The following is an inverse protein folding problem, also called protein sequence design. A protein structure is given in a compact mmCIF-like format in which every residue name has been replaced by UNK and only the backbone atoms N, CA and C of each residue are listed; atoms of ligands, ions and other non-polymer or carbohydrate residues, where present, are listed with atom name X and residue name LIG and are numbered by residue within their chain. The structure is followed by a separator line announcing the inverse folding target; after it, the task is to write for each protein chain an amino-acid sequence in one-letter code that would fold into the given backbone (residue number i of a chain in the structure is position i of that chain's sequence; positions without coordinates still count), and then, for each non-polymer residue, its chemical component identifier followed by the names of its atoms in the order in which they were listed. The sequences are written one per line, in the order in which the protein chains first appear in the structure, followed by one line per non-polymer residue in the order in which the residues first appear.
data_IF_357696615712
#
_entry.id   IF_357696615712
#
_cell.length_a   1.000
_cell.length_b   1.000
_cell.length_c   1.000
_cell.angle_alpha   90.00
_cell.angle_beta   90.00
_cell.angle_gamma   90.00
#
_symmetry.space_group_name_H-M   'P 1'
#
loop_
_entity.id
_entity.type
_entity.pdbx_description
1 polymer ?
#
# COMPACT_ATOMS: atom_id res chain seq x y z
N UNK A 1 36.97 -12.72 32.09
CA UNK A 1 36.66 -12.28 30.81
C UNK A 1 37.83 -12.37 29.84
N UNK A 2 37.60 -13.25 29.13
CA UNK A 2 38.57 -13.72 27.57
C UNK A 2 38.16 -12.58 26.98
N UNK A 3 39.22 -12.27 25.82
CA UNK A 3 38.91 -11.24 24.76
C UNK A 3 37.76 -12.33 24.17
N UNK A 4 37.65 -13.25 23.59
CA UNK A 4 36.64 -13.53 23.06
C UNK A 4 35.16 -13.60 23.70
N UNK A 5 34.64 -13.43 24.90
CA UNK A 5 33.94 -12.81 25.64
C UNK A 5 33.75 -11.50 25.00
N UNK A 6 34.94 -10.81 25.15
CA UNK A 6 34.70 -9.34 24.91
C UNK A 6 34.05 -8.52 23.37
N UNK A 7 34.20 -9.58 22.47
CA UNK A 7 34.03 -9.43 21.34
C UNK A 7 32.58 -10.04 21.07
N UNK A 8 31.85 -11.43 21.92
CA UNK A 8 30.73 -11.84 22.06
C UNK A 8 29.42 -10.57 22.30
N UNK A 9 30.19 -9.69 23.39
CA UNK A 9 29.45 -8.92 24.24
C UNK A 9 29.32 -7.98 23.45
N UNK A 10 30.24 -7.40 22.35
CA UNK A 10 30.41 -6.34 21.47
C UNK A 10 29.22 -6.61 20.56
N UNK A 11 29.27 -7.77 20.09
CA UNK A 11 27.94 -7.94 18.91
C UNK A 11 26.32 -8.28 19.27
N UNK A 12 26.13 -8.20 20.28
CA UNK A 12 25.22 -7.83 21.19
C UNK A 12 24.54 -6.63 21.41
N UNK A 13 25.64 -5.68 21.03
CA UNK A 13 24.94 -4.09 21.21
C UNK A 13 23.97 -4.05 19.85
N UNK A 14 22.85 -3.08 19.72
CA UNK A 14 22.17 -2.37 19.08
C UNK A 14 22.80 -1.86 18.03
N UNK A 15 23.15 -2.73 16.49
CA UNK A 15 23.39 -1.97 15.38
C UNK A 15 22.68 -1.34 14.94
N UNK A 16 23.53 -0.20 14.32
CA UNK A 16 22.53 0.79 13.76
C UNK A 16 21.17 0.43 12.77
N UNK A 17 19.90 1.22 12.90
CA UNK A 17 19.40 0.59 11.93
C UNK A 17 19.19 0.47 10.60
N UNK A 18 19.04 -0.66 9.76
CA UNK A 18 19.68 -0.77 8.69
C UNK A 18 18.94 0.00 7.57
N UNK A 19 19.10 0.95 6.43
CA UNK A 19 19.32 1.38 5.73
C UNK A 19 17.85 1.02 4.70
N UNK A 20 16.88 0.22 5.55
CA UNK A 20 16.24 -0.81 4.04
C UNK A 20 14.70 -0.17 3.91
N UNK A 21 14.73 1.52 4.19
CA UNK A 21 13.38 1.87 3.05
C UNK A 21 13.54 3.90 3.65
N UNK A 22 14.88 4.16 2.56
CA UNK A 22 14.94 5.74 2.21
C UNK A 22 13.54 7.12 2.14
N UNK A 23 12.31 6.08 1.75
CA UNK A 23 11.37 6.75 1.45
C UNK A 23 10.08 6.44 2.47
N UNK A 24 10.45 5.23 3.37
CA UNK A 24 9.27 4.51 4.13
C UNK A 24 8.56 3.86 3.43
N UNK A 25 7.04 4.03 4.53
CA UNK A 25 5.35 3.24 4.00
C UNK A 25 5.10 4.43 3.64
N UNK A 26 4.31 4.69 2.55
CA UNK A 26 3.69 5.21 1.47
C UNK A 26 1.92 4.90 1.64
N UNK A 27 0.70 5.97 2.63
CA UNK A 27 0.07 5.18 2.41
C UNK A 27 -1.06 6.23 0.97
N UNK A 28 -2.38 5.47 0.80
CA UNK A 28 -3.00 6.11 -0.16
C UNK A 28 -4.41 5.40 -0.11
N UNK A 29 -5.62 6.29 -0.66
CA UNK A 29 -7.25 6.16 -0.98
C UNK A 29 -7.16 5.85 -1.59
N UNK A 30 -8.32 4.68 -2.38
CA UNK A 30 -8.68 4.76 -3.77
C UNK A 30 -10.27 5.41 -3.20
N UNK A 31 -10.68 6.23 -4.47
CA UNK A 31 -11.92 6.87 -4.49
C UNK A 31 -12.25 6.34 -5.65
N UNK A 32 -13.70 5.76 -6.32
CA UNK A 32 -14.34 5.59 -6.81
C UNK A 32 -15.52 6.45 -7.68
N UNK A 33 -15.24 7.13 -8.88
CA UNK A 33 -16.45 8.20 -9.08
C UNK A 33 -17.72 7.67 -9.67
N UNK A 34 -18.08 6.10 -10.15
CA UNK A 34 -18.69 5.38 -10.48
C UNK A 34 -18.30 3.85 -9.99
N UNK A 35 -19.82 3.22 -10.10
CA UNK A 35 -19.91 1.54 -9.59
C UNK A 35 -20.30 1.02 -10.60
N UNK A 36 -19.16 0.57 -12.04
CA UNK A 36 -19.82 -0.20 -13.14
C UNK A 36 -20.45 -1.54 -13.13
N UNK A 37 -19.59 -1.86 -11.81
CA UNK A 37 -20.86 -3.16 -11.29
C UNK A 37 -21.64 -3.47 -10.30
N UNK A 38 -21.77 -2.25 -10.06
CA UNK A 38 -22.59 -2.11 -8.61
C UNK A 38 -21.96 -2.92 -7.11
N UNK A 39 -21.26 -3.87 -7.11
CA UNK A 39 -20.31 -4.42 -6.09
C UNK A 39 -19.52 -3.80 -4.76
N UNK A 40 -19.31 -2.57 -5.62
CA UNK A 40 -17.74 -1.84 -4.49
C UNK A 40 -18.39 -0.86 -3.93
N UNK A 41 -19.36 -0.14 -4.40
CA UNK A 41 -20.12 1.34 -4.49
C UNK A 41 -18.63 2.77 -4.95
N UNK A 42 -18.83 3.69 -4.11
CA UNK A 42 -18.95 5.09 -4.76
C UNK A 42 -17.89 5.63 -3.25
N UNK A 43 -17.20 6.54 -3.84
CA UNK A 43 -16.44 7.41 -3.03
C UNK A 43 -15.13 6.96 -2.14
N UNK A 44 -14.67 6.67 -1.36
CA UNK A 44 -13.13 5.75 -1.27
C UNK A 44 -13.88 4.77 -1.02
N UNK A 45 -13.33 3.63 -1.28
CA UNK A 45 -13.72 2.51 -0.97
C UNK A 45 -12.43 1.79 -0.61
N UNK A 46 -11.24 2.06 -0.66
CA UNK A 46 -10.19 1.29 -0.31
C UNK A 46 -8.97 2.12 0.57
N UNK A 47 -8.63 1.96 1.67
CA UNK A 47 -7.25 2.38 2.07
C UNK A 47 -6.45 1.19 1.87
N UNK A 48 -5.17 1.99 2.20
CA UNK A 48 -3.79 1.08 1.42
C UNK A 48 -2.48 1.73 1.90
N UNK A 49 -1.50 0.80 1.53
CA UNK A 49 -0.30 1.05 1.96
C UNK A 49 1.12 0.50 0.63
N UNK A 50 1.96 1.26 0.50
CA UNK A 50 2.85 0.87 -0.34
C UNK A 50 3.97 0.58 0.69
N UNK A 51 4.40 -0.77 0.90
CA UNK A 51 5.93 -0.86 2.20
C UNK A 51 6.95 -0.30 1.19
N UNK A 52 7.73 -0.10 2.07
CA UNK A 52 9.18 0.16 1.34
C UNK A 52 10.10 -0.83 0.60
N UNK A 53 9.24 -2.30 1.08
CA UNK A 53 9.44 -3.37 -0.06
C UNK A 53 8.97 -3.30 -1.57
N UNK A 54 8.18 -2.11 -1.97
CA UNK A 54 7.53 -2.19 -2.76
C UNK A 54 5.89 -3.15 -2.89
N UNK A 55 5.75 -3.74 -1.93
CA UNK A 55 4.43 -4.50 -1.81
C UNK A 55 3.47 -3.68 -1.46
N UNK A 56 2.14 -3.76 -1.99
CA UNK A 56 0.89 -2.87 -1.89
C UNK A 56 0.03 -3.68 -1.12
N UNK A 57 -0.60 -3.58 -0.12
CA UNK A 57 -1.50 -3.85 1.30
C UNK A 57 -2.51 -2.88 1.08
N UNK A 58 -4.18 -3.42 0.70
CA UNK A 58 -5.12 -2.96 0.50
C UNK A 58 -6.25 -3.71 2.00
N UNK A 59 -6.61 -2.29 1.71
CA UNK A 59 -7.94 -2.73 2.68
C UNK A 59 -9.35 -2.00 2.49
N UNK A 60 -10.34 -3.23 1.78
CA UNK A 60 -11.87 -2.28 1.03
C UNK A 60 -12.18 -2.31 2.31
N UNK A 61 -13.26 -0.85 1.93
CA UNK A 61 -14.13 -0.01 3.01
C UNK A 61 -15.35 -0.94 2.98
N UNK A 62 -16.00 -1.60 1.75
CA UNK A 62 -17.09 -2.25 1.79
C UNK A 62 -16.99 -3.61 1.00
N UNK A 63 -17.49 -4.31 1.68
CA UNK A 63 -18.86 -3.80 2.50
C UNK A 63 -18.79 -3.79 3.58
N UNK A 64 -19.27 -2.93 4.70
CA UNK A 64 -19.57 -2.34 5.84
C UNK A 64 -20.09 -3.71 6.38
N UNK A 65 -19.62 -3.90 7.79
CA UNK A 65 -18.67 -3.20 8.58
C UNK A 65 -16.73 -3.97 8.14
N UNK A 66 -16.56 -4.90 7.71
CA UNK A 66 -15.30 -5.29 7.68
C UNK A 66 -14.71 -5.75 5.87
N UNK A 67 -14.49 -4.78 5.00
CA UNK A 67 -14.17 -5.84 3.86
C UNK A 67 -13.01 -6.51 4.04
N UNK A 68 -12.41 -6.70 2.64
CA UNK A 68 -11.32 -7.55 2.58
C UNK A 68 -10.03 -6.98 2.66
N UNK A 69 -8.85 -7.29 3.25
CA UNK A 69 -7.89 -7.13 3.21
C UNK A 69 -7.10 -8.02 1.75
N UNK A 70 -6.13 -7.74 1.26
CA UNK A 70 -4.94 -8.59 0.17
C UNK A 70 -4.12 -7.28 -0.05
N UNK A 71 -3.06 -8.42 -0.30
CA UNK A 71 -1.66 -7.97 -0.25
C UNK A 71 -0.90 -8.36 -1.90
N UNK A 72 -0.18 -7.37 -2.56
CA UNK A 72 0.12 -7.62 -3.68
C UNK A 72 1.95 -7.54 -3.76
N UNK A 73 2.70 -7.90 -5.20
CA UNK A 73 4.05 -7.97 -4.95
C UNK A 73 4.19 -6.32 -5.34
N UNK A 74 3.68 -5.66 -6.26
CA UNK A 74 3.54 -4.00 -6.51
C UNK A 74 1.79 -3.53 -6.25
N UNK A 75 2.27 -2.27 -6.65
CA UNK A 75 0.81 -1.20 -6.92
C UNK A 75 0.88 -1.54 -8.28
N UNK A 76 1.20 -1.99 -9.47
CA UNK A 76 0.89 -2.17 -10.78
C UNK A 76 -0.10 -3.41 -10.56
N UNK A 77 0.77 -4.11 -9.79
CA UNK A 77 -0.18 -5.30 -10.22
C UNK A 77 -1.28 -5.39 -9.59
N UNK A 78 -1.90 -4.75 -8.47
CA UNK A 78 -3.06 -3.80 -7.97
C UNK A 78 -4.09 -3.48 -8.91
N UNK A 79 -3.64 -2.82 -9.87
CA UNK A 79 -3.95 -1.71 -10.41
C UNK A 79 -4.55 -2.26 -11.84
N UNK A 80 -3.33 -3.98 -12.10
CA UNK A 80 -4.45 -4.24 -13.33
C UNK A 80 -5.29 -5.11 -13.08
N UNK A 81 -5.61 -5.50 -11.86
CA UNK A 81 -6.76 -6.16 -11.48
C UNK A 81 -7.62 -5.66 -11.30
N UNK A 82 -7.74 -4.62 -10.22
CA UNK A 82 -8.90 -3.77 -10.14
C UNK A 82 -8.67 -2.34 -10.25
N UNK A 83 -8.16 -1.68 -11.23
CA UNK A 83 -8.29 -0.27 -11.54
C UNK A 83 -8.42 -0.37 -12.82
N UNK A 84 -7.84 -1.03 -13.49
CA UNK A 84 -7.18 -0.89 -15.21
C UNK A 84 -8.50 -1.98 -16.12
N UNK A 85 -8.72 -2.65 -15.17
CA UNK A 85 -10.02 -3.83 -16.01
C UNK A 85 -11.09 -3.02 -16.10
N UNK A 86 -11.67 -1.92 -15.26
CA UNK A 86 -12.73 -1.51 -14.47
C UNK A 86 -12.68 0.41 -15.39
N UNK A 87 -12.90 0.67 -16.11
CA UNK A 87 -12.11 2.24 -16.70
C UNK A 87 -13.78 2.95 -16.48
N UNK A 88 -14.96 2.31 -16.38
CA UNK A 88 -16.14 2.90 -15.96
C UNK A 88 -16.46 3.67 -14.58
N UNK A 89 -15.96 3.01 -13.58
CA UNK A 89 -15.30 3.67 -12.34
C UNK A 89 -15.01 4.82 -11.80
N UNK A 90 -13.96 5.22 -12.82
CA UNK A 90 -12.95 6.87 -12.99
C UNK A 90 -11.97 6.92 -11.78
N UNK A 91 -11.59 5.95 -11.34
CA UNK A 91 -10.95 6.02 -9.73
C UNK A 91 -9.84 6.83 -9.60
N UNK A 92 -9.56 7.34 -8.47
CA UNK A 92 -8.68 8.49 -8.07
C UNK A 92 -8.18 8.06 -7.20
N UNK A 93 -6.49 7.51 -7.23
CA UNK A 93 -5.87 7.41 -6.29
C UNK A 93 -5.18 8.65 -5.40
N UNK A 94 -5.08 8.85 -4.10
CA UNK A 94 -4.43 10.40 -3.39
C UNK A 94 -3.72 9.04 -2.68
N UNK A 95 -2.42 10.03 -2.76
CA UNK A 95 -1.31 9.49 -1.68
C UNK A 95 -1.29 10.71 -0.71
N UNK A 96 -0.04 10.67 0.64
CA UNK A 96 -0.28 11.12 1.61
C UNK A 96 0.08 12.18 1.35
N UNK A 97 0.80 12.45 0.37
CA UNK A 97 1.78 13.79 0.07
C UNK A 97 0.66 14.61 -0.81
N UNK A 98 -0.42 14.03 -0.86
CA UNK A 98 -1.59 14.65 -2.04
C UNK A 98 -1.25 14.46 -3.69
N UNK A 99 -0.23 13.69 -4.12
CA UNK A 99 -0.16 13.14 -5.36
C UNK A 99 -1.55 12.08 -5.61
N UNK A 100 -2.03 13.01 -6.86
CA UNK A 100 -3.39 11.82 -7.62
C UNK A 100 -2.52 11.19 -8.40
N UNK A 101 -3.37 10.11 -9.03
CA UNK A 101 -3.45 9.42 -9.87
C UNK A 101 -4.76 9.14 -10.31
N UNK A 102 -5.07 9.25 -12.10
CA UNK A 102 -6.85 9.19 -12.02
C UNK A 102 -6.83 7.78 -13.04
N UNK A 103 -7.85 7.62 -13.44
CA UNK A 103 -8.19 6.43 -13.93
C UNK A 103 -9.25 6.21 -14.55
N UNK A 104 -9.56 5.85 -15.50
CA UNK A 104 -8.58 6.10 -16.95
C UNK A 104 -7.78 7.29 -16.95
N UNK A 105 -6.18 7.84 -17.71
CA UNK A 105 -5.36 8.57 -17.33
C UNK A 105 -6.41 9.57 -18.57
N UNK A 106 -6.38 10.99 -19.10
CA UNK A 106 -6.91 11.76 -19.67
C UNK A 106 -5.92 11.73 -20.49
#
# INVERSE_FOLDING_TARGET
MSESDDEELRDLKPKPPAKLAPQGIKSFTVCRQSDETGISGEGIVIEGVVLATGQCVIHWLYPPPRGGIAIFDSMEDFLKVHVIPHPGNKTIITFEDGEQRTYPSD
#
